data_IF_042674752941
#
_entry.id   IF_042674752941
#
_cell.length_a   1.000
_cell.length_b   1.000
_cell.length_c   1.000
_cell.angle_alpha   90.00
_cell.angle_beta   90.00
_cell.angle_gamma   90.00
#
_symmetry.space_group_name_H-M   'P 1'
#
loop_
_entity.id
_entity.type
_entity.pdbx_description
1 polymer ?
#
# COMPACT_ATOMS: atom_id res chain seq x y z
N UNK A 1 11.01 -38.52 17.89
CA UNK A 1 10.54 -37.01 19.31
C UNK A 1 9.03 -36.77 18.29
N UNK A 2 7.90 -36.47 19.36
CA UNK A 2 7.33 -36.24 18.81
C UNK A 2 7.37 -33.94 18.37
N UNK A 3 8.05 -33.86 16.94
CA UNK A 3 8.58 -32.34 16.74
C UNK A 3 6.99 -31.64 17.06
N UNK A 4 5.79 -32.19 16.91
CA UNK A 4 4.61 -30.83 16.36
C UNK A 4 4.53 -30.87 17.97
N UNK A 5 4.39 -31.73 19.11
CA UNK A 5 4.30 -31.32 20.70
C UNK A 5 5.56 -29.52 20.71
N UNK A 6 6.78 -30.45 20.26
CA UNK A 6 8.06 -29.51 20.90
C UNK A 6 7.59 -28.53 20.21
N UNK A 7 7.38 -28.33 18.71
CA UNK A 7 7.14 -27.09 18.09
C UNK A 7 6.44 -25.94 18.84
N UNK A 8 4.92 -26.75 18.95
CA UNK A 8 3.54 -26.67 19.96
C UNK A 8 4.14 -25.24 20.64
N UNK A 9 4.70 -26.04 21.96
CA UNK A 9 5.11 -25.43 22.73
C UNK A 9 6.68 -24.42 22.89
N UNK A 10 7.42 -24.35 22.18
CA UNK A 10 8.17 -23.64 21.40
C UNK A 10 7.77 -22.27 21.21
N UNK A 11 6.42 -22.47 20.10
CA UNK A 11 5.60 -21.22 19.60
C UNK A 11 4.76 -20.64 20.99
N UNK A 12 4.35 -21.16 21.98
CA UNK A 12 3.59 -20.59 23.08
C UNK A 12 4.61 -19.85 23.78
N UNK A 13 5.98 -19.92 23.83
CA UNK A 13 6.95 -19.13 24.77
C UNK A 13 7.60 -18.34 23.45
N UNK A 14 7.45 -18.35 22.46
CA UNK A 14 8.17 -17.38 21.66
C UNK A 14 6.82 -16.35 21.18
N UNK A 15 5.72 -16.36 21.46
CA UNK A 15 4.40 -15.92 21.72
C UNK A 15 4.47 -14.79 22.58
N UNK A 16 5.27 -14.89 23.83
CA UNK A 16 5.56 -14.37 24.96
C UNK A 16 6.11 -13.12 24.62
N UNK A 17 7.27 -13.70 23.97
CA UNK A 17 9.11 -12.84 23.60
C UNK A 17 8.99 -12.16 22.39
N UNK A 18 8.37 -12.51 21.46
CA UNK A 18 7.92 -11.93 20.21
C UNK A 18 6.43 -10.94 20.08
N UNK A 19 7.02 -9.36 19.49
CA UNK A 19 5.84 -9.07 19.24
C UNK A 19 4.73 -9.54 18.33
N UNK A 20 3.52 -9.52 19.04
CA UNK A 20 1.68 -9.92 18.10
C UNK A 20 1.92 -10.13 16.97
N UNK A 21 2.67 -8.87 16.11
CA UNK A 21 2.67 -9.29 14.55
C UNK A 21 3.53 -10.13 14.01
N UNK A 22 4.98 -9.90 14.70
CA UNK A 22 5.90 -10.71 14.55
C UNK A 22 5.90 -12.17 14.73
N UNK A 23 5.21 -12.61 15.62
CA UNK A 23 4.97 -14.19 15.73
C UNK A 23 3.98 -14.56 14.90
N UNK A 24 2.73 -13.57 14.39
CA UNK A 24 2.00 -14.07 14.01
C UNK A 24 2.41 -14.57 12.29
N UNK A 25 3.26 -13.39 11.64
CA UNK A 25 3.56 -13.09 10.18
C UNK A 25 4.72 -14.10 10.37
N UNK A 26 5.37 -14.06 11.02
CA UNK A 26 6.96 -14.90 10.80
C UNK A 26 7.11 -16.74 11.46
N UNK A 27 6.05 -16.77 12.58
CA UNK A 27 6.39 -17.90 13.58
C UNK A 27 5.27 -18.87 13.36
N UNK A 28 4.06 -18.24 13.55
CA UNK A 28 2.84 -18.91 13.68
C UNK A 28 3.21 -20.12 12.44
N UNK A 29 3.15 -19.48 11.34
CA UNK A 29 3.11 -20.26 9.76
C UNK A 29 4.49 -21.43 10.00
N UNK A 30 5.41 -21.53 10.41
CA UNK A 30 6.78 -22.44 10.75
C UNK A 30 6.04 -23.41 11.51
N UNK A 31 7.03 -24.35 11.31
CA UNK A 31 6.70 -26.18 11.64
C UNK A 31 8.33 -26.62 11.54
N UNK A 32 8.64 -27.65 13.17
CA UNK A 32 9.41 -28.16 13.20
C UNK A 32 9.50 -29.55 11.78
N UNK A 33 10.20 -29.59 11.40
CA UNK A 33 10.95 -30.95 10.04
C UNK A 33 11.33 -31.88 10.68
N UNK A 34 12.29 -31.48 11.62
CA UNK A 34 13.25 -32.89 12.45
C UNK A 34 14.23 -32.45 13.39
N UNK A 35 14.99 -32.70 14.21
CA UNK A 35 15.81 -32.86 14.52
C UNK A 35 17.18 -33.56 14.44
N UNK A 36 18.26 -33.65 13.81
CA UNK A 36 18.85 -34.41 13.49
C UNK A 36 20.22 -34.44 14.03
N UNK A 37 20.94 -34.76 14.98
CA UNK A 37 22.43 -34.31 15.19
C UNK A 37 22.71 -32.92 15.92
N UNK A 38 21.57 -32.62 16.58
CA UNK A 38 21.68 -31.27 17.27
C UNK A 38 21.18 -30.26 16.05
N UNK A 39 21.07 -30.56 14.96
CA UNK A 39 20.78 -29.64 13.62
C UNK A 39 18.92 -29.68 14.15
N UNK A 40 18.49 -28.61 14.00
CA UNK A 40 16.95 -28.52 13.82
C UNK A 40 16.00 -27.73 12.88
N UNK A 41 15.76 -28.41 11.87
CA UNK A 41 15.25 -27.63 10.70
C UNK A 41 13.96 -27.43 10.71
N UNK A 42 13.93 -26.04 10.70
CA UNK A 42 12.34 -25.02 10.64
C UNK A 42 12.09 -25.21 9.14
N UNK A 43 10.69 -25.44 8.57
CA UNK A 43 10.12 -24.94 7.50
C UNK A 43 9.39 -23.90 7.73
N UNK A 44 9.60 -23.04 6.83
CA UNK A 44 9.52 -21.84 6.70
C UNK A 44 8.06 -21.53 5.26
N UNK A 45 7.43 -20.35 5.00
CA UNK A 45 6.58 -20.74 4.04
C UNK A 45 7.03 -19.88 2.91
N UNK A 46 8.09 -19.26 3.26
CA UNK A 46 8.69 -18.64 1.70
C UNK A 46 10.15 -18.41 2.59
N UNK A 47 10.99 -17.68 1.28
CA UNK A 47 12.16 -17.72 1.20
C UNK A 47 12.40 -16.26 2.09
N UNK A 48 11.11 -14.79 2.00
CA UNK A 48 11.83 -14.11 2.99
C UNK A 48 11.67 -14.30 4.39
N UNK A 49 10.54 -15.45 4.73
CA UNK A 49 10.37 -15.49 6.34
C UNK A 49 11.62 -16.49 6.75
N UNK A 50 12.14 -17.44 6.00
CA UNK A 50 13.44 -18.10 5.93
C UNK A 50 14.90 -16.95 6.51
N UNK A 51 14.84 -15.63 5.08
CA UNK A 51 16.24 -14.95 5.96
C UNK A 51 15.13 -14.09 7.23
N UNK A 52 14.38 -13.61 7.28
CA UNK A 52 14.00 -12.85 8.34
C UNK A 52 14.34 -13.68 9.85
N UNK A 53 14.11 -14.73 10.40
CA UNK A 53 13.94 -15.82 11.52
C UNK A 53 15.75 -15.65 11.40
N UNK A 54 16.51 -16.12 10.21
CA UNK A 54 17.81 -16.49 10.62
C UNK A 54 18.64 -15.28 10.83
N UNK A 55 17.85 -14.11 9.95
CA UNK A 55 18.35 -12.41 10.75
C UNK A 55 18.64 -12.19 12.04
N UNK A 56 16.70 -12.16 12.31
CA UNK A 56 16.82 -11.28 13.38
C UNK A 56 16.41 -11.99 14.59
N UNK A 57 15.67 -13.74 14.53
CA UNK A 57 15.01 -14.17 15.76
C UNK A 57 15.76 -15.58 15.41
N UNK A 58 16.81 -15.57 15.49
CA UNK A 58 17.87 -16.41 15.15
C UNK A 58 17.95 -17.51 16.52
N UNK A 59 18.38 -16.19 17.87
CA UNK A 59 18.64 -16.58 19.02
C UNK A 59 18.07 -16.65 19.87
N UNK A 60 16.33 -15.84 19.49
CA UNK A 60 15.27 -16.24 20.34
C UNK A 60 14.49 -17.49 20.04
N UNK A 61 14.54 -18.12 18.90
CA UNK A 61 13.58 -19.22 18.49
C UNK A 61 14.80 -20.08 18.92
N UNK A 62 16.15 -20.26 18.63
CA UNK A 62 16.83 -21.14 19.40
C UNK A 62 16.90 -21.38 20.83
N UNK A 63 16.33 -20.43 21.90
CA UNK A 63 16.76 -20.21 23.40
C UNK A 63 15.55 -20.94 23.69
N UNK A 64 13.87 -20.49 22.72
CA UNK A 64 13.20 -21.10 22.67
C UNK A 64 13.12 -22.66 22.64
N UNK A 65 13.71 -23.04 21.46
CA UNK A 65 13.44 -24.62 21.46
C UNK A 65 14.55 -25.06 22.02
N UNK A 66 15.90 -24.54 22.25
CA UNK A 66 16.43 -25.59 23.45
C UNK A 66 16.52 -25.61 24.70
N UNK A 67 15.32 -24.23 25.35
CA UNK A 67 14.44 -24.88 26.28
C UNK A 67 13.70 -25.77 26.66
N UNK A 68 12.90 -26.73 25.61
CA UNK A 68 12.07 -27.45 25.19
C UNK A 68 12.61 -29.04 24.94
N UNK A 69 13.66 -28.80 24.45
CA UNK A 69 14.29 -30.19 23.61
C UNK A 69 15.63 -30.11 24.80
N UNK A 70 16.15 -29.34 25.83
CA UNK A 70 17.14 -29.29 27.04
C UNK A 70 18.64 -29.70 25.87
N UNK A 71 19.15 -29.51 25.09
CA UNK A 71 20.34 -29.75 24.25
C UNK A 71 20.23 -28.87 23.64
N UNK A 72 21.52 -28.50 22.62
CA UNK A 72 22.20 -27.27 22.11
C UNK A 72 21.92 -27.55 20.60
N UNK A 73 20.52 -26.53 20.14
CA UNK A 73 20.24 -27.02 18.56
C UNK A 73 20.81 -25.93 17.53
N UNK A 74 21.25 -26.41 16.60
CA UNK A 74 21.51 -25.20 15.96
C UNK A 74 20.61 -25.42 14.37
N UNK A 75 19.97 -24.44 14.48
CA UNK A 75 19.16 -23.91 13.51
C UNK A 75 19.43 -24.19 11.85
N UNK A 76 18.58 -24.82 11.72
CA UNK A 76 18.27 -24.68 9.82
C UNK A 76 17.26 -24.27 9.51
N UNK A 77 16.74 -23.10 8.79
CA UNK A 77 15.70 -22.54 8.04
C UNK A 77 15.70 -23.05 6.60
N UNK A 78 14.39 -23.30 6.74
CA UNK A 78 14.34 -23.54 4.80
C UNK A 78 12.91 -23.34 4.09
N UNK A 79 12.95 -23.58 3.41
CA UNK A 79 11.40 -23.00 2.12
C UNK A 79 10.85 -24.31 2.03
N UNK A 80 9.54 -24.47 2.76
CA UNK A 80 8.80 -25.32 2.84
C UNK A 80 7.58 -25.28 2.22
N UNK A 81 6.75 -25.17 1.27
CA UNK A 81 5.71 -25.31 0.34
C UNK A 81 4.84 -25.87 1.27
N UNK A 82 3.64 -25.42 2.12
CA UNK A 82 2.62 -26.04 2.79
C UNK A 82 2.04 -26.19 1.78
N UNK A 83 1.89 -27.97 1.17
CA UNK A 83 0.64 -28.70 0.66
C UNK A 83 -0.60 -27.39 0.70
N UNK A 84 -0.96 -26.75 0.01
CA UNK A 84 -2.22 -26.00 -0.25
C UNK A 84 -2.92 -27.52 -0.74
N UNK A 85 -3.76 -27.39 0.08
CA UNK A 85 -5.02 -28.77 -1.22
C UNK A 85 -6.06 -27.44 -2.00
N UNK A 86 -4.70 -28.08 -3.15
CA UNK A 86 -5.23 -27.41 -4.35
C UNK A 86 -7.07 -28.01 -4.16
N UNK A 87 -7.89 -27.70 -4.86
CA UNK A 87 -9.00 -27.86 -5.28
C UNK A 87 -9.01 -28.27 -6.67
N UNK A 88 -9.42 -29.46 -6.76
CA UNK A 88 -8.98 -30.43 -7.99
C UNK A 88 -9.67 -29.35 -9.62
N UNK A 89 -8.66 -29.30 -9.88
CA UNK A 89 -8.11 -28.65 -11.40
C UNK A 89 -8.38 -29.77 -12.04
N UNK A 90 -9.50 -30.72 -12.26
CA UNK A 90 -9.51 -31.20 -13.97
C UNK A 90 -10.76 -30.70 -14.14
N UNK A 91 -10.62 -29.77 -15.42
CA UNK A 91 -11.81 -29.58 -16.49
C UNK A 91 -12.77 -28.42 -15.99
N UNK A 92 -12.32 -27.50 -16.00
CA UNK A 92 -12.55 -26.37 -16.82
C UNK A 92 -12.49 -25.52 -17.70
N UNK A 93 -13.35 -25.29 -18.47
CA UNK A 93 -13.32 -23.92 -20.12
C UNK A 93 -12.68 -22.87 -19.37
N UNK A 94 -12.19 -22.24 -20.69
CA UNK A 94 -11.41 -20.92 -20.14
C UNK A 94 -12.69 -19.79 -20.17
N UNK A 95 -13.86 -19.98 -20.19
CA UNK A 95 -15.09 -19.26 -20.10
C UNK A 95 -16.05 -19.77 -19.65
N UNK A 96 -15.93 -20.68 -18.24
CA UNK A 96 -17.40 -20.87 -17.58
C UNK A 96 -17.50 -19.97 -16.31
N UNK A 97 -18.33 -18.81 -16.79
CA UNK A 97 -18.72 -17.90 -15.66
C UNK A 97 -20.30 -18.81 -15.09
N UNK A 98 -19.36 -19.40 -14.42
CA UNK A 98 -20.05 -19.89 -12.75
C UNK A 98 -20.88 -18.68 -12.19
N UNK A 99 -22.39 -18.21 -12.22
CA UNK A 99 -22.65 -18.14 -11.20
C UNK A 99 -22.82 -18.66 -10.30
N UNK A 100 -21.38 -18.36 -9.33
CA UNK A 100 -21.31 -18.49 -7.68
C UNK A 100 -23.05 -17.96 -7.41
N UNK A 101 -23.32 -18.82 -6.58
CA UNK A 101 -25.10 -18.52 -5.99
C UNK A 101 -24.43 -17.60 -4.83
N UNK A 102 -24.26 -15.96 -5.54
CA UNK A 102 -23.98 -14.42 -4.43
C UNK A 102 -24.74 -14.80 -3.50
N UNK A 103 -24.49 -15.09 -2.12
CA UNK A 103 -24.80 -13.95 -1.09
C UNK A 103 -24.37 -12.98 -1.74
N UNK A 104 -25.94 -12.00 -1.26
CA UNK A 104 -25.85 -10.94 -1.58
C UNK A 104 -24.82 -9.87 -0.82
N UNK A 105 -23.79 -10.39 -0.16
CA UNK A 105 -23.11 -9.82 0.38
C UNK A 105 -22.26 -8.76 -0.09
N UNK A 106 -22.36 -7.70 0.07
CA UNK A 106 -21.16 -6.69 -0.66
C UNK A 106 -20.15 -6.12 -0.12
N UNK A 107 -19.29 -7.58 0.48
CA UNK A 107 -18.05 -7.63 1.29
C UNK A 107 -17.03 -8.03 0.36
N UNK A 108 -15.80 -7.50 0.65
CA UNK A 108 -14.38 -7.12 -0.54
C UNK A 108 -13.73 -8.88 -0.18
N UNK A 109 -13.65 -9.79 -1.29
CA UNK A 109 -13.25 -10.68 -0.38
C UNK A 109 -11.38 -11.02 -0.03
N UNK A 110 -10.81 -9.80 -0.20
CA UNK A 110 -9.48 -9.62 0.40
C UNK A 110 -9.30 -9.53 1.79
N UNK A 111 -10.81 -8.78 2.60
CA UNK A 111 -11.16 -8.49 3.80
C UNK A 111 -11.20 -9.45 5.03
N UNK A 112 -10.58 -10.41 5.18
CA UNK A 112 -10.77 -11.29 6.21
C UNK A 112 -9.53 -11.26 7.60
N UNK A 113 -9.89 -12.00 8.58
CA UNK A 113 -9.04 -12.06 9.73
C UNK A 113 -8.10 -13.25 8.89
N UNK A 114 -7.80 -13.81 8.35
CA UNK A 114 -6.56 -14.86 7.26
C UNK A 114 -5.17 -13.67 7.30
N UNK A 115 -6.26 -12.06 6.78
CA UNK A 115 -5.24 -11.33 5.76
C UNK A 115 -5.24 -9.99 6.79
N UNK A 116 -5.79 -9.97 7.91
CA UNK A 116 -5.53 -8.68 8.77
C UNK A 116 -4.27 -8.93 9.37
N UNK A 117 -3.60 -8.26 10.06
CA UNK A 117 -2.05 -8.35 10.43
C UNK A 117 -2.75 -7.63 11.51
N UNK A 118 -2.63 -8.20 13.05
CA UNK A 118 -2.98 -7.83 14.25
C UNK A 118 -1.69 -7.49 14.86
N UNK A 119 -1.68 -6.25 15.98
CA UNK A 119 -0.86 -5.96 16.42
C UNK A 119 -1.58 -4.83 17.46
N UNK A 120 -0.11 -3.94 18.26
CA UNK A 120 -0.61 -3.57 19.70
C UNK A 120 -1.76 -2.40 18.91
N UNK A 121 -1.76 -1.83 17.80
CA UNK A 121 -2.93 -0.66 17.64
C UNK A 121 -3.89 -1.29 16.88
N UNK A 122 -4.01 -2.57 17.31
CA UNK A 122 -5.51 -2.69 17.13
C UNK A 122 -6.04 -4.48 17.47
N UNK A 123 -5.28 -4.93 18.59
CA UNK A 123 -5.42 -5.84 19.03
C UNK A 123 -7.05 -6.18 20.04
N UNK A 124 -7.30 -4.73 20.83
CA UNK A 124 -8.39 -4.49 21.42
C UNK A 124 -9.14 -4.47 20.94
N UNK A 125 -9.60 -4.44 19.01
CA UNK A 125 -10.48 -3.85 18.76
C UNK A 125 -10.87 -5.54 18.08
N UNK A 126 -9.80 -6.28 17.76
CA UNK A 126 -9.56 -7.44 16.82
C UNK A 126 -10.18 -8.67 17.88
N UNK A 127 -9.79 -8.37 19.46
CA UNK A 127 -10.40 -9.23 20.43
C UNK A 127 -12.28 -8.68 20.78
N UNK A 128 -12.18 -7.97 20.77
CA UNK A 128 -13.79 -7.24 20.55
C UNK A 128 -14.60 -8.13 19.20
N UNK A 129 -14.08 -7.57 18.23
CA UNK A 129 -14.50 -8.58 17.10
C UNK A 129 -14.56 -10.02 17.03
N UNK A 130 -13.68 -10.59 17.72
CA UNK A 130 -13.78 -12.40 17.78
C UNK A 130 -15.01 -12.40 18.92
N UNK A 131 -15.29 -11.61 20.08
CA UNK A 131 -16.29 -11.55 20.71
C UNK A 131 -17.68 -12.04 19.97
N UNK A 132 -17.96 -10.61 18.63
CA UNK A 132 -18.96 -10.34 18.34
C UNK A 132 -19.22 -12.07 17.12
N UNK A 133 -18.32 -12.02 16.65
CA UNK A 133 -18.37 -13.89 16.08
C UNK A 133 -18.90 -14.50 16.90
N UNK A 134 -18.18 -14.51 17.94
CA UNK A 134 -19.14 -15.56 19.16
C UNK A 134 -20.46 -15.50 19.21
N UNK A 135 -20.75 -14.35 19.86
CA UNK A 135 -22.56 -13.99 19.78
C UNK A 135 -22.69 -12.89 19.52
N UNK A 136 -23.16 -12.85 18.49
CA UNK A 136 -23.74 -11.85 17.37
C UNK A 136 -25.34 -10.89 18.03
N UNK A 137 -24.67 -9.58 17.80
CA UNK A 137 -26.33 -9.23 18.07
C UNK A 137 -26.23 -9.47 20.25
N UNK A 138 -25.37 -9.85 20.37
CA UNK A 138 -25.61 -10.00 22.05
C UNK A 138 -23.83 -9.39 23.39
N UNK A 139 -22.99 -9.39 22.56
CA UNK A 139 -21.57 -8.73 22.63
C UNK A 139 -21.61 -7.57 22.11
N UNK A 140 -21.14 -6.73 22.81
CA UNK A 140 -20.67 -5.57 21.96
C UNK A 140 -21.80 -4.40 20.70
N UNK A 141 -22.81 -4.59 21.07
CA UNK A 141 -24.15 -4.16 20.25
C UNK A 141 -24.42 -2.64 21.06
N UNK A 142 -24.31 -1.55 19.89
CA UNK A 142 -23.01 -1.20 18.40
C UNK A 142 -22.18 -1.60 18.69
N UNK A 143 -21.11 -1.76 17.87
CA UNK A 143 -20.00 -2.38 17.75
C UNK A 143 -19.38 -1.20 17.21
N UNK A 144 -19.31 0.02 17.77
CA UNK A 144 -18.22 1.69 17.35
C UNK A 144 -16.82 1.27 16.55
N UNK A 145 -16.27 1.44 15.46
CA UNK A 145 -14.53 1.45 15.76
C UNK A 145 -14.09 2.94 14.89
N UNK A 146 -13.12 3.14 15.67
CA UNK A 146 -12.56 4.75 14.68
C UNK A 146 -11.74 4.48 15.07
N UNK A 147 -10.77 5.79 14.08
CA UNK A 147 -9.72 6.19 13.88
C UNK A 147 -8.79 6.28 12.62
N UNK A 148 -7.87 7.25 12.08
CA UNK A 148 -7.49 7.90 11.37
C UNK A 148 -7.34 7.17 10.19
N UNK A 149 -7.20 8.07 8.72
CA UNK A 149 -7.16 7.55 7.45
C UNK A 149 -6.46 5.93 7.21
N UNK A 150 -7.17 5.30 6.62
CA UNK A 150 -6.21 4.43 6.49
C UNK A 150 -5.63 3.18 7.26
N UNK A 151 -6.52 2.75 8.46
CA UNK A 151 -5.50 2.60 9.59
C UNK A 151 -6.24 0.98 9.94
N UNK A 152 -7.42 0.34 8.70
CA UNK A 152 -7.65 -0.71 8.47
C UNK A 152 -9.46 -0.89 9.42
N UNK A 153 -9.69 0.15 9.88
CA UNK A 153 -11.70 0.06 9.91
C UNK A 153 -11.82 -0.54 9.49
N UNK A 154 -11.82 -0.39 7.84
CA UNK A 154 -12.84 -1.03 7.06
C UNK A 154 -12.35 -2.61 7.09
N UNK A 155 -11.62 -2.92 6.93
CA UNK A 155 -10.59 -4.16 6.55
C UNK A 155 -11.26 -5.38 8.06
N UNK A 156 -11.54 -4.56 9.03
CA UNK A 156 -11.59 -5.19 10.54
C UNK A 156 -13.22 -5.45 10.28
N UNK A 157 -13.91 -4.59 10.11
CA UNK A 157 -14.84 -4.53 9.88
C UNK A 157 -15.83 -5.59 8.91
N UNK A 158 -15.26 -5.85 8.22
CA UNK A 158 -15.54 -6.60 6.62
C UNK A 158 -15.25 -8.14 6.69
N UNK A 159 -14.03 -8.04 7.78
CA UNK A 159 -13.44 -9.31 8.34
C UNK A 159 -14.69 -10.23 9.23
N UNK A 160 -15.15 -9.25 10.33
CA UNK A 160 -16.31 -10.05 11.45
C UNK A 160 -17.50 -10.31 10.06
N UNK A 161 -17.97 -9.65 8.96
CA UNK A 161 -18.81 -9.92 8.04
C UNK A 161 -18.33 -11.16 7.54
N UNK A 162 -17.09 -11.42 6.69
CA UNK A 162 -17.17 -12.78 6.14
C UNK A 162 -17.28 -13.90 7.31
N UNK A 163 -16.43 -13.64 8.50
CA UNK A 163 -16.04 -14.65 9.47
C UNK A 163 -17.83 -15.12 10.28
N UNK A 164 -18.95 -13.88 10.32
CA UNK A 164 -20.37 -14.67 10.68
C UNK A 164 -21.07 -15.52 9.20
N UNK A 165 -20.65 -15.03 8.12
CA UNK A 165 -21.54 -15.94 6.55
C UNK A 165 -20.87 -17.13 6.76
N UNK A 166 -19.73 -17.34 7.24
CA UNK A 166 -18.60 -18.64 7.29
C UNK A 166 -19.09 -19.70 8.25
N UNK A 167 -19.31 -18.86 9.10
CA UNK A 167 -20.55 -19.67 10.49
C UNK A 167 -21.77 -19.64 9.98
N UNK A 168 -22.28 -19.34 9.60
CA UNK A 168 -23.49 -19.36 9.14
C UNK A 168 -24.14 -18.70 7.90
N UNK A 169 -24.48 -19.08 6.70
CA UNK A 169 -24.24 -18.37 5.33
C UNK A 169 -25.93 -17.91 5.15
N UNK A 170 -26.47 -18.95 5.95
CA UNK A 170 -27.90 -17.49 5.68
C UNK A 170 -28.55 -16.34 6.62
N UNK A 171 -27.01 -15.63 7.10
CA UNK A 171 -27.32 -14.42 7.73
C UNK A 171 -27.47 -13.76 6.54
N UNK A 172 -28.83 -12.50 6.65
CA UNK A 172 -28.47 -11.31 5.89
C UNK A 172 -27.34 -10.45 6.79
N UNK A 173 -26.30 -10.42 5.95
CA UNK A 173 -25.60 -9.14 6.00
C UNK A 173 -25.15 -8.03 5.04
N UNK A 174 -25.02 -7.00 5.42
CA UNK A 174 -25.09 -5.72 4.54
C UNK A 174 -24.06 -4.73 4.91
N UNK A 175 -23.29 -4.83 3.89
CA UNK A 175 -22.07 -4.11 3.72
C UNK A 175 -22.37 -2.50 2.91
N UNK A 176 -22.40 -1.11 3.36
CA UNK A 176 -22.57 -0.04 2.76
C UNK A 176 -21.99 1.10 3.43
N UNK A 177 -21.56 1.92 2.73
CA UNK A 177 -20.99 3.60 2.84
C UNK A 177 -22.46 4.20 3.40
N UNK A 178 -22.22 5.07 4.82
CA UNK A 178 -22.89 5.87 5.45
C UNK A 178 -23.27 7.16 3.96
N UNK A 179 -22.63 7.51 3.58
CA UNK A 179 -23.39 7.83 2.16
C UNK A 179 -23.86 7.20 0.69
N UNK A 180 -23.84 6.19 0.56
CA UNK A 180 -24.41 4.91 -0.28
C UNK A 180 -25.79 4.92 0.87
N UNK A 181 -26.45 4.91 2.08
CA UNK A 181 -27.35 5.11 2.58
C UNK A 181 -28.17 6.28 2.41
N UNK A 182 -27.08 7.26 2.23
CA UNK A 182 -28.08 8.50 2.24
C UNK A 182 -28.58 8.89 0.54
N UNK A 183 -27.83 8.18 -0.41
CA UNK A 183 -28.01 8.46 -1.60
C UNK A 183 -29.37 7.67 -2.06
N UNK A 184 -29.23 6.19 -1.24
CA UNK A 184 -30.31 5.51 -1.67
C UNK A 184 -31.29 6.00 -0.78
N UNK A 185 -31.38 6.66 0.31
CA UNK A 185 -32.99 7.21 0.50
C UNK A 185 -33.09 8.39 0.13
N UNK A 186 -32.34 9.51 -0.65
CA UNK A 186 -32.81 10.54 -1.45
C UNK A 186 -33.87 10.40 -2.62
N UNK A 187 -32.91 9.08 -2.93
CA UNK A 187 -33.31 8.41 -4.43
C UNK A 187 -35.03 7.57 -3.93
N UNK A 188 -34.84 6.78 -2.77
CA UNK A 188 -36.23 6.50 -2.62
C UNK A 188 -37.39 7.63 -1.95
N UNK A 189 -37.25 8.53 -1.93
CA UNK A 189 -37.93 9.72 -1.71
C UNK A 189 -38.28 10.25 -2.54
N UNK A 190 -37.73 10.62 -3.93
CA UNK A 190 -37.67 10.65 -4.83
C UNK A 190 -38.59 9.79 -5.72
N UNK A 191 -38.71 8.39 -5.72
CA UNK A 191 -39.31 7.55 -6.40
C UNK A 191 -40.74 6.81 -6.09
N UNK A 192 -40.74 7.57 -4.40
CA UNK A 192 -41.73 6.92 -3.38
C UNK A 192 -41.42 5.95 -3.32
N UNK A 193 -40.41 5.18 -2.82
CA UNK A 193 -40.03 3.54 -2.72
C UNK A 193 -39.82 3.46 -1.19
N UNK A 194 -40.13 4.60 -0.63
CA UNK A 194 -39.51 4.49 1.02
C UNK A 194 -40.02 3.06 1.59
N UNK A 195 -41.27 2.25 1.45
CA UNK A 195 -41.57 0.69 1.83
C UNK A 195 -39.84 0.30 1.78
N UNK A 196 -39.95 0.06 0.68
CA UNK A 196 -38.84 -0.97 -0.11
C UNK A 196 -37.60 -0.57 0.66
N UNK A 197 -36.89 0.49 0.78
CA UNK A 197 -35.65 1.37 1.25
C UNK A 197 -35.73 0.78 2.81
N UNK A 198 -36.96 1.20 3.50
CA UNK A 198 -36.97 0.41 4.83
C UNK A 198 -36.92 -0.88 5.18
N UNK A 199 -37.22 -1.93 4.49
CA UNK A 199 -37.32 -3.71 4.22
C UNK A 199 -36.02 -3.68 4.04
N UNK A 200 -35.01 -2.75 2.89
CA UNK A 200 -33.84 -3.27 2.88
C UNK A 200 -32.99 -3.37 3.91
N UNK A 201 -33.19 -2.64 4.84
CA UNK A 201 -32.43 -1.93 6.06
C UNK A 201 -32.62 -2.66 6.94
N UNK A 202 -33.91 -2.66 7.44
CA UNK A 202 -34.68 -3.05 8.48
C UNK A 202 -34.55 -4.73 8.78
N UNK A 203 -34.86 -5.72 8.00
CA UNK A 203 -34.98 -7.10 7.82
C UNK A 203 -33.24 -7.68 7.39
N UNK A 204 -32.54 -6.73 8.42
CA UNK A 204 -30.89 -7.65 7.72
C UNK A 204 -30.72 -8.15 9.18
N UNK A 205 -30.25 -9.12 9.32
CA UNK A 205 -29.24 -9.59 11.06
C UNK A 205 -28.15 -8.81 11.39
N UNK A 206 -27.34 -8.78 10.31
CA UNK A 206 -26.04 -7.85 10.68
C UNK A 206 -25.96 -6.71 9.48
N UNK A 207 -25.65 -5.39 10.22
CA UNK A 207 -25.21 -3.79 9.46
C UNK A 207 -23.98 -3.81 9.54
N UNK A 208 -22.90 -3.58 8.19
CA UNK A 208 -21.43 -3.02 8.58
C UNK A 208 -21.76 -1.47 7.58
N UNK A 209 -21.87 -0.65 8.34
CA UNK A 209 -21.82 1.13 8.17
C UNK A 209 -19.97 1.77 7.89
N UNK A 210 -19.58 1.98 6.83
CA UNK A 210 -18.55 2.49 6.76
C UNK A 210 -18.28 4.21 6.87
N UNK A 211 -17.98 4.77 7.38
CA UNK A 211 -17.46 6.30 7.78
C UNK A 211 -18.68 7.01 8.02
N UNK A 212 -19.57 6.56 8.96
CA UNK A 212 -20.74 6.65 9.48
C UNK A 212 -20.73 8.50 9.60
N UNK A 213 -19.40 9.14 10.16
CA UNK A 213 -19.79 10.56 10.06
C UNK A 213 -20.11 11.41 8.65
N UNK A 214 -20.52 10.42 7.38
CA UNK A 214 -21.17 11.05 6.52
C UNK A 214 -22.47 11.13 6.69
N UNK A 215 -23.25 10.81 7.83
CA UNK A 215 -24.31 11.20 7.54
C UNK A 215 -24.70 12.81 8.40
N UNK A 216 -23.95 13.26 9.29
CA UNK A 216 -23.60 14.02 10.04
C UNK A 216 -23.93 15.51 9.02
N UNK A 217 -24.88 16.54 9.97
CA UNK A 217 -25.16 17.67 9.35
C UNK A 217 -26.26 17.61 8.15
N UNK A 218 -27.16 15.97 8.07
CA UNK A 218 -28.26 15.37 7.28
C UNK A 218 -29.58 15.25 7.83
N UNK A 219 -30.18 16.21 8.45
CA UNK A 219 -30.77 15.93 9.45
C UNK A 219 -32.23 14.57 9.19
N UNK A 220 -33.07 14.83 8.04
CA UNK A 220 -33.42 13.29 7.72
C UNK A 220 -32.37 12.34 7.26
N UNK A 221 -31.34 12.30 6.84
CA UNK A 221 -30.51 11.22 6.98
C UNK A 221 -30.30 10.62 8.14
N UNK A 222 -30.51 11.60 9.05
CA UNK A 222 -30.20 10.80 10.84
C UNK A 222 -31.19 10.31 11.22
N UNK A 223 -32.14 11.16 10.94
CA UNK A 223 -33.16 10.44 11.69
C UNK A 223 -33.95 9.41 11.01
N UNK A 224 -33.56 8.87 9.45
CA UNK A 224 -34.29 7.18 9.40
C UNK A 224 -33.12 6.85 9.82
N UNK A 225 -31.60 6.84 9.94
CA UNK A 225 -30.91 6.17 10.29
C UNK A 225 -31.15 5.81 11.86
N UNK A 226 -31.69 6.65 12.49
CA UNK A 226 -31.51 6.63 13.36
C UNK A 226 -32.71 5.42 14.00
N UNK A 227 -33.79 5.84 13.45
CA UNK A 227 -35.09 4.58 13.31
C UNK A 227 -34.69 3.27 12.57
N UNK A 228 -33.90 3.11 11.84
CA UNK A 228 -33.08 1.66 10.64
C UNK A 228 -32.31 1.43 12.11
N UNK A 229 -31.32 2.00 12.77
CA UNK A 229 -30.97 1.61 13.92
C UNK A 229 -31.45 0.99 15.39
N UNK A 230 -31.94 1.85 15.52
CA UNK A 230 -33.08 1.37 16.66
C UNK A 230 -33.85 0.19 16.43
N UNK A 231 -34.83 -0.52 15.24
CA UNK A 231 -35.37 -1.72 14.77
C UNK A 231 -34.10 -2.57 14.97
N UNK A 232 -33.02 -2.70 14.00
CA UNK A 232 -31.70 -3.87 13.83
C UNK A 232 -31.54 -3.99 15.83
N UNK A 233 -31.53 -2.71 16.53
CA UNK A 233 -30.26 -2.74 18.15
C UNK A 233 -31.84 -3.39 18.62
N UNK A 234 -33.38 -2.97 19.08
CA UNK A 234 -34.26 -3.59 19.63
C UNK A 234 -34.55 -5.56 19.04
N UNK A 235 -34.27 -5.81 17.90
CA UNK A 235 -34.34 -6.93 17.81
C UNK A 235 -33.41 -7.37 17.66
N UNK A 236 -32.53 -7.15 18.42
CA UNK A 236 -30.75 -8.40 18.93
C UNK A 236 -30.10 -8.26 17.57
N UNK A 237 -30.13 -7.68 16.37
CA UNK A 237 -29.38 -7.81 15.27
C UNK A 237 -28.06 -6.94 15.82
N UNK A 238 -27.15 -7.54 14.67
CA UNK A 238 -25.63 -7.05 15.15
C UNK A 238 -25.68 -5.31 14.09
N UNK A 239 -25.08 -4.30 15.09
CA UNK A 239 -24.64 -2.97 14.15
C UNK A 239 -23.13 -2.83 14.12
N UNK A 240 -22.35 -2.70 13.15
CA UNK A 240 -20.81 -2.61 13.47
C UNK A 240 -20.74 -1.28 12.62
N UNK A 241 -20.15 -0.46 13.26
CA UNK A 241 -20.23 0.95 12.53
C UNK A 241 -18.41 1.60 12.94
N UNK A 242 -18.14 1.97 11.82
CA UNK A 242 -16.58 2.90 11.52
C UNK A 242 -17.07 4.36 11.30
N UNK A 243 -15.88 4.77 11.98
CA UNK A 243 -15.73 6.56 11.96
C UNK A 243 -14.26 7.14 11.53
N UNK A 244 -13.54 8.45 11.18
CA UNK A 244 -12.81 8.52 11.04
C UNK A 244 -12.40 9.26 13.05
N UNK A 245 -13.61 9.76 13.41
CA UNK A 245 -13.58 9.89 14.70
C UNK A 245 -14.56 9.65 15.85
N UNK A 246 -14.05 9.48 17.30
CA UNK A 246 -14.79 9.52 18.14
C UNK A 246 -16.60 9.96 18.09
N UNK A 247 -17.86 9.30 18.65
CA UNK A 247 -19.10 10.32 18.33
C UNK A 247 -19.57 10.93 18.59
N UNK A 248 -18.37 11.11 19.82
CA UNK A 248 -18.62 12.71 20.82
C UNK A 248 -18.18 14.01 19.97
N UNK A 249 -17.23 13.09 18.80
CA UNK A 249 -16.47 14.18 18.12
C UNK A 249 -17.02 14.52 16.89
N UNK A 250 -17.98 14.27 16.55
CA UNK A 250 -18.73 14.23 15.16
C UNK A 250 -19.59 15.66 14.96
N UNK A 251 -19.04 16.74 14.14
CA UNK A 251 -19.87 17.46 14.49
C UNK A 251 -21.04 17.07 13.83
N UNK A 252 -22.37 18.40 14.21
CA UNK A 252 -23.72 18.12 13.54
C UNK A 252 -24.15 16.69 14.11
N UNK A 253 -23.82 16.00 14.34
CA UNK A 253 -24.10 14.34 14.89
C UNK A 253 -25.25 14.72 15.82
N UNK A 254 -26.59 14.32 15.45
CA UNK A 254 -27.43 14.33 16.91
C UNK A 254 -27.48 13.61 18.18
N UNK A 255 -27.71 14.20 19.46
CA UNK A 255 -27.17 13.75 20.80
C UNK A 255 -27.75 12.39 20.64
N UNK A 256 -28.52 11.94 20.11
CA UNK A 256 -29.33 10.67 20.46
C UNK A 256 -28.85 9.34 19.12
N UNK A 257 -28.01 9.99 18.78
CA UNK A 257 -27.17 8.92 17.96
C UNK A 257 -26.07 8.85 18.46
N UNK A 258 -25.43 9.86 19.07
CA UNK A 258 -24.21 9.78 19.97
C UNK A 258 -24.72 8.80 21.36
N UNK A 259 -25.64 8.97 21.68
CA UNK A 259 -25.80 8.36 22.34
C UNK A 259 -25.79 7.00 22.17
N UNK A 260 -26.90 6.39 21.43
CA UNK A 260 -26.58 4.99 20.84
C UNK A 260 -25.69 4.22 20.62
N UNK A 261 -24.66 5.31 19.92
CA UNK A 261 -23.33 4.57 19.26
C UNK A 261 -22.44 4.46 20.92
N UNK A 262 -22.43 5.42 21.77
CA UNK A 262 -21.60 5.30 22.64
C UNK A 262 -22.40 4.12 23.97
N UNK A 263 -23.70 3.77 23.32
CA UNK A 263 -24.24 2.81 24.57
C UNK A 263 -23.93 1.21 24.24
N UNK A 264 -23.41 0.98 22.95
CA UNK A 264 -22.09 -0.26 22.92
C UNK A 264 -20.63 -0.19 23.74
N UNK A 265 -20.11 -0.74 22.38
CA UNK A 265 -18.28 -0.65 22.58
C UNK A 265 -17.98 0.19 21.37
N UNK A 266 -17.02 1.20 21.79
CA UNK A 266 -16.56 2.20 21.29
C UNK A 266 -14.91 1.66 21.37
N UNK A 267 -14.37 1.61 20.30
CA UNK A 267 -12.77 0.76 20.20
C UNK A 267 -12.34 2.32 19.01
N UNK A 268 -10.41 2.13 19.44
CA UNK A 268 -9.91 2.85 18.66
C UNK A 268 -9.12 2.03 17.84
N UNK A 269 -8.44 2.56 16.23
CA UNK A 269 -7.54 1.60 15.73
C UNK A 269 -6.28 2.83 15.55
N UNK A 270 -5.10 2.71 16.14
CA UNK A 270 -4.14 3.62 15.79
C UNK A 270 -3.08 3.41 14.84
N UNK A 271 -2.18 4.39 14.61
CA UNK A 271 -1.18 3.51 13.26
C UNK A 271 -0.53 2.44 13.82
N UNK A 272 -0.11 1.47 12.52
CA UNK A 272 0.64 0.57 12.66
C UNK A 272 1.78 1.02 13.43
N UNK A 273 2.37 0.26 14.62
CA UNK A 273 4.19 0.45 15.33
C UNK A 273 4.97 -0.47 14.30
N UNK A 274 6.05 -0.05 14.10
CA UNK A 274 7.59 -0.34 13.64
C UNK A 274 7.08 -2.18 13.02
N UNK A 275 6.92 -2.88 14.47
CA UNK A 275 6.72 -4.04 13.51
C UNK A 275 5.24 -4.80 12.81
N UNK A 276 4.42 -3.68 13.73
CA UNK A 276 3.36 -4.17 12.23
C UNK A 276 3.58 -3.64 11.39
N UNK A 277 3.86 -2.48 10.80
CA UNK A 277 4.36 -1.86 9.76
C UNK A 277 5.30 -3.39 9.01
N UNK A 278 6.67 -3.90 9.60
CA UNK A 278 6.67 -4.87 8.88
C UNK A 278 6.63 -6.09 8.42
N UNK A 279 5.09 -6.05 9.15
CA UNK A 279 4.38 -7.79 8.92
C UNK A 279 3.37 -7.40 7.93
N UNK A 280 2.92 -5.95 7.30
CA UNK A 280 2.23 -5.29 6.46
C UNK A 280 2.44 -5.71 5.67
N UNK A 281 3.89 -5.17 5.31
CA UNK A 281 4.97 -4.88 4.23
C UNK A 281 5.06 -6.37 3.58
N UNK A 282 5.69 -7.56 4.71
CA UNK A 282 5.41 -8.65 4.37
C UNK A 282 4.94 -8.79 3.43
N UNK A 283 3.77 -9.18 4.28
CA UNK A 283 2.19 -9.82 3.86
C UNK A 283 1.79 -9.17 2.58
N UNK A 284 1.89 -7.90 2.23
CA UNK A 284 1.53 -7.43 1.20
C UNK A 284 2.58 -8.07 -0.48
N UNK A 285 3.67 -7.95 0.06
CA UNK A 285 4.49 -8.69 -1.04
C UNK A 285 4.81 -9.51 -1.25
N UNK A 286 4.28 -11.00 0.14
CA UNK A 286 3.98 -12.19 -0.28
C UNK A 286 2.28 -12.06 -1.80
N UNK A 287 1.56 -11.21 -1.45
CA UNK A 287 0.46 -11.30 -2.00
C UNK A 287 0.13 -10.89 -3.43
N UNK A 288 1.61 -9.90 -3.62
CA UNK A 288 1.75 -9.51 -5.19
C UNK A 288 2.98 -10.62 -5.40
N UNK A 289 3.64 -10.98 -5.13
CA UNK A 289 4.81 -11.74 -5.80
C UNK A 289 5.76 -10.96 -5.92
N UNK A 290 5.64 -10.22 -5.05
CA UNK A 290 7.22 -9.13 -5.24
C UNK A 290 8.52 -9.42 -4.51
N UNK A 291 9.47 -9.71 -5.47
CA UNK A 291 11.11 -10.17 -4.73
C UNK A 291 11.92 -8.67 -4.22
N UNK A 292 12.03 -9.09 -2.76
CA UNK A 292 12.37 -7.63 -2.11
C UNK A 292 12.99 -8.34 -1.11
N UNK A 293 14.49 -7.90 -0.73
CA UNK A 293 15.61 -8.05 0.67
C UNK A 293 14.70 -7.01 1.46
N UNK A 294 15.37 -8.35 2.55
CA UNK A 294 14.64 -7.99 4.15
C UNK A 294 15.26 -6.83 4.48
N UNK A 295 16.32 -6.17 4.39
CA UNK A 295 17.04 -4.65 4.56
C UNK A 295 15.71 -3.61 3.92
N UNK A 296 15.58 -4.04 2.84
CA UNK A 296 14.67 -2.69 1.78
C UNK A 296 13.30 -3.17 2.61
N UNK A 297 12.93 -4.04 3.25
CA UNK A 297 11.51 -4.06 3.69
C UNK A 297 11.73 -3.23 5.31
N UNK A 298 13.01 -3.24 6.29
CA UNK A 298 12.63 -2.41 7.18
C UNK A 298 13.13 -0.85 6.94
N UNK A 299 13.65 -1.01 5.89
CA UNK A 299 14.03 0.29 4.90
C UNK A 299 12.82 1.41 4.63
N UNK A 300 11.62 0.48 4.48
CA UNK A 300 9.89 0.78 4.31
C UNK A 300 9.63 1.49 5.19
N UNK A 301 10.06 0.12 6.11
CA UNK A 301 8.84 0.55 7.01
C UNK A 301 9.26 1.60 8.32
N UNK A 302 10.53 1.77 8.06
CA UNK A 302 11.23 2.95 8.98
C UNK A 302 10.65 4.44 8.32
N UNK A 303 10.58 4.43 7.10
CA UNK A 303 10.03 5.28 6.00
C UNK A 303 8.81 6.05 5.88
N UNK A 304 8.61 5.13 6.04
CA UNK A 304 7.03 4.92 5.91
C UNK A 304 6.22 5.20 7.54
N UNK A 305 5.88 5.68 7.65
CA UNK A 305 5.47 6.06 9.16
C UNK A 305 3.85 6.43 9.34
N UNK A 306 3.45 6.36 7.94
CA UNK A 306 2.24 6.79 8.31
C UNK A 306 0.83 5.24 8.30
N UNK A 307 -0.17 5.72 7.20
CA UNK A 307 -1.06 4.75 7.18
C UNK A 307 -0.86 3.45 5.98
N UNK A 308 -1.76 2.36 6.52
CA UNK A 308 -1.53 1.34 5.50
C UNK A 308 -1.97 1.49 4.13
N UNK A 309 -3.08 2.39 3.63
CA UNK A 309 -3.05 2.72 2.33
C UNK A 309 -1.97 3.78 2.18
N UNK A 310 -0.65 3.92 2.78
CA UNK A 310 0.41 4.83 1.89
C UNK A 310 1.48 3.77 1.92
N UNK A 311 1.46 2.62 2.56
CA UNK A 311 2.39 1.17 2.47
C UNK A 311 2.01 0.74 1.08
N UNK A 312 0.50 0.43 0.67
CA UNK A 312 0.41 -0.49 -0.39
C UNK A 312 0.71 0.68 -1.38
N UNK A 313 0.39 1.82 -1.47
CA UNK A 313 0.58 3.09 -2.36
C UNK A 313 2.17 2.76 -2.91
N UNK A 314 2.85 2.99 -1.63
CA UNK A 314 4.26 3.35 -2.14
C UNK A 314 4.79 1.64 -2.60
N UNK A 315 4.02 0.77 -1.98
CA UNK A 315 5.05 -0.80 -2.71
C UNK A 315 4.10 -0.73 -4.21
N UNK A 316 3.45 -0.29 -4.52
CA UNK A 316 3.07 -0.69 -5.71
C UNK A 316 3.80 0.39 -6.91
N UNK A 317 4.14 2.03 -6.30
CA UNK A 317 4.62 2.60 -7.28
C UNK A 317 6.24 1.57 -7.50
N UNK A 318 7.19 0.88 -6.40
CA UNK A 318 8.25 0.37 -6.24
C UNK A 318 8.04 -0.99 -7.14
N UNK A 319 6.97 -1.28 -7.10
CA UNK A 319 6.43 -2.66 -8.01
C UNK A 319 6.71 -2.58 -9.69
N UNK A 320 6.42 -1.10 -9.82
CA UNK A 320 5.84 -0.55 -11.41
C UNK A 320 7.05 -0.17 -11.69
N UNK A 321 7.89 0.40 -10.66
CA UNK A 321 9.40 0.87 -11.31
C UNK A 321 10.16 0.13 -11.23
N UNK A 322 10.24 -1.08 -10.57
CA UNK A 322 10.95 -2.68 -10.56
C UNK A 322 11.15 -3.19 -12.07
N UNK A 323 9.45 -3.45 -12.71
CA UNK A 323 9.38 -3.78 -13.40
C UNK A 323 9.77 -3.03 -14.48
N UNK A 324 9.09 -1.85 -15.00
CA UNK A 324 9.68 -0.95 -15.97
C UNK A 324 11.35 -1.09 -15.93
N UNK A 325 12.08 -0.42 -14.82
CA UNK A 325 13.94 -1.24 -14.70
C UNK A 325 14.47 -2.62 -14.97
N UNK A 326 13.03 -3.83 -15.31
CA UNK A 326 13.78 -4.88 -15.52
C UNK A 326 14.37 -5.82 -14.64
N UNK A 327 14.04 -4.96 -13.37
CA UNK A 327 14.78 -5.80 -11.75
C UNK A 327 14.23 -6.85 -11.59
N UNK A 328 15.20 -7.54 -10.98
CA UNK A 328 14.30 -9.14 -10.76
C UNK A 328 14.13 -9.45 -9.13
N UNK A 329 15.52 -8.28 -8.59
CA UNK A 329 15.03 -8.30 -6.85
C UNK A 329 15.03 -6.75 -6.44
N UNK A 330 14.57 -6.82 -5.74
CA UNK A 330 14.21 -4.81 -5.33
C UNK A 330 15.01 -5.22 -3.75
N UNK A 331 16.15 -4.52 -3.89
CA UNK A 331 17.38 -4.23 -2.90
C UNK A 331 17.47 -2.70 -1.80
N UNK A 332 17.92 -2.64 -1.38
CA UNK A 332 18.00 -1.90 -0.56
C UNK A 332 18.48 -0.01 -0.90
N UNK A 333 19.73 -0.35 -1.69
CA UNK A 333 20.12 0.53 -2.60
C UNK A 333 18.93 1.22 -3.96
N UNK A 334 18.12 -0.06 -4.29
CA UNK A 334 16.57 0.68 -4.98
C UNK A 334 15.66 1.32 -4.37
N UNK A 335 15.73 0.88 -3.21
CA UNK A 335 14.29 1.69 -2.77
C UNK A 335 15.04 3.00 -1.75
N UNK A 336 16.44 3.28 -1.41
CA UNK A 336 16.74 4.33 -0.87
C UNK A 336 17.00 5.54 -2.37
N UNK A 337 17.41 5.01 -3.62
CA UNK A 337 17.25 5.68 -4.67
C UNK A 337 14.83 6.05 -4.82
N UNK A 338 14.62 5.65 -4.85
CA UNK A 338 13.33 5.76 -4.69
C UNK A 338 12.95 6.84 -3.68
N UNK A 339 12.89 6.62 -2.85
CA UNK A 339 12.70 7.78 -1.68
C UNK A 339 13.80 9.09 -1.78
N UNK A 340 14.53 8.99 -2.39
CA UNK A 340 15.79 10.24 -2.18
C UNK A 340 16.26 10.48 -3.87
N UNK A 341 15.57 10.77 -4.74
CA UNK A 341 16.06 10.84 -5.86
C UNK A 341 16.79 11.77 -5.93
N UNK A 342 17.14 12.29 -5.46
CA UNK A 342 18.61 13.65 -5.16
C UNK A 342 19.76 12.98 -5.31
N UNK A 343 19.91 11.33 -4.87
CA UNK A 343 20.87 10.95 -4.54
C UNK A 343 21.30 9.88 -6.02
N UNK A 344 20.21 9.54 -6.60
CA UNK A 344 20.29 9.66 -8.34
C UNK A 344 21.20 10.77 -8.80
N UNK A 345 21.81 11.55 -8.08
CA UNK A 345 21.99 12.85 -9.16
C UNK A 345 23.98 12.64 -8.49
N UNK A 346 24.10 11.91 -7.72
CA UNK A 346 25.23 10.97 -7.24
C UNK A 346 26.32 10.09 -8.75
N UNK A 347 25.20 9.10 -8.67
CA UNK A 347 25.49 8.16 -9.16
C UNK A 347 25.03 8.12 -10.71
N UNK A 348 24.06 8.70 -11.23
CA UNK A 348 23.34 9.52 -12.50
C UNK A 348 24.48 10.48 -12.77
N UNK A 349 25.06 11.03 -11.71
CA UNK A 349 26.50 12.25 -12.56
C UNK A 349 27.32 11.32 -12.85
N UNK A 350 27.94 10.22 -12.62
CA UNK A 350 28.76 9.37 -12.96
C UNK A 350 28.43 8.75 -14.24
N UNK A 351 27.69 8.31 -14.62
CA UNK A 351 26.45 7.69 -15.98
C UNK A 351 26.16 8.90 -16.95
N UNK A 352 25.79 9.78 -15.65
CA UNK A 352 25.44 11.42 -17.27
C UNK A 352 26.25 12.50 -16.91
N UNK A 353 27.44 12.18 -16.78
CA UNK A 353 28.84 13.29 -16.86
C UNK A 353 28.95 13.42 -18.36
N UNK A 354 27.83 12.66 -19.54
CA UNK A 354 27.83 12.94 -20.74
C UNK A 354 26.74 14.12 -21.27
N UNK A 355 25.87 14.39 -20.13
CA UNK A 355 24.78 15.52 -20.65
C UNK A 355 24.61 16.32 -19.76
N UNK A 356 25.74 17.10 -18.77
CA UNK A 356 26.15 18.56 -18.48
C UNK A 356 25.74 19.55 -18.68
N UNK A 357 24.72 20.79 -18.41
CA UNK A 357 24.55 21.66 -19.67
C UNK A 357 26.46 22.37 -19.81
N UNK A 358 27.06 22.34 -18.98
CA UNK A 358 28.38 22.84 -19.43
C UNK A 358 28.95 21.85 -20.22
N UNK A 359 28.71 20.77 -20.78
CA UNK A 359 28.82 19.59 -21.55
C UNK A 359 28.81 20.06 -22.74
N UNK A 360 27.80 19.92 -22.91
CA UNK A 360 26.84 20.08 -24.21
C UNK A 360 27.29 21.72 -24.66
N UNK A 361 27.56 22.60 -24.05
CA UNK A 361 28.02 23.88 -24.31
C UNK A 361 29.59 23.87 -24.90
N UNK A 362 30.47 23.21 -24.24
CA UNK A 362 31.85 22.78 -24.35
C UNK A 362 31.85 22.00 -25.78
N UNK A 363 31.31 20.92 -25.85
CA UNK A 363 31.04 20.22 -27.41
C UNK A 363 30.50 21.06 -28.07
N UNK A 364 29.77 21.55 -28.11
CA UNK A 364 29.18 22.47 -29.64
C UNK A 364 30.36 24.03 -29.71
N UNK A 365 31.16 24.75 -28.75
CA UNK A 365 31.70 24.77 -28.83
C UNK A 365 33.38 24.55 -29.80
N UNK A 366 33.30 23.40 -29.41
CA UNK A 366 34.82 23.08 -30.18
C UNK A 366 34.20 22.64 -31.83
N UNK A 367 32.47 21.91 -31.76
CA UNK A 367 31.95 21.62 -33.09
C UNK A 367 32.48 22.84 -33.71
N UNK A 368 31.77 23.98 -33.65
CA UNK A 368 32.16 25.36 -34.18
C UNK A 368 33.83 25.90 -34.41
N UNK A 369 34.39 25.12 -33.65
CA UNK A 369 36.07 26.31 -33.57
C UNK A 369 35.78 27.53 -32.77
N UNK A 370 35.12 27.73 -31.15
CA UNK A 370 35.14 28.86 -30.90
C UNK A 370 35.06 28.53 -29.31
N UNK A 371 35.63 29.44 -29.11
CA UNK A 371 35.63 29.31 -27.79
C UNK A 371 34.24 29.80 -26.89
N UNK A 372 34.06 28.99 -25.40
CA UNK A 372 32.84 29.08 -24.71
C UNK A 372 32.73 29.98 -24.45
N UNK A 373 33.61 31.24 -23.70
CA UNK A 373 33.23 32.44 -24.01
C UNK A 373 32.85 33.30 -24.82
N UNK A 374 32.75 33.05 -25.77
CA UNK A 374 32.25 33.49 -27.24
C UNK A 374 30.80 33.19 -27.66
N UNK A 375 30.66 31.80 -27.12
CA UNK A 375 29.02 31.12 -26.96
C UNK A 375 28.69 31.85 -25.95
N UNK A 376 28.97 31.76 -25.16
CA UNK A 376 27.98 32.91 -24.21
C UNK A 376 27.66 33.92 -24.32
N UNK A 377 29.35 34.82 -24.89
CA UNK A 377 29.43 36.10 -25.25
C UNK A 377 27.86 36.83 -25.72
N UNK A 378 28.57 38.31 -25.73
CA UNK A 378 27.58 39.32 -26.42
C UNK A 378 27.61 39.24 -27.93
N UNK A 379 28.62 38.96 -28.70
CA UNK A 379 28.71 39.03 -29.92
C UNK A 379 27.66 38.61 -30.79
N UNK A 380 27.36 39.14 -31.74
CA UNK A 380 25.90 39.01 -33.09
C UNK A 380 26.72 38.35 -34.41
N UNK A 381 27.67 37.80 -34.25
CA UNK A 381 28.41 37.43 -35.22
C UNK A 381 27.23 36.45 -35.82
N UNK A 382 27.29 36.28 -37.39
CA UNK A 382 25.99 35.01 -37.63
C UNK A 382 26.64 33.68 -37.31
N UNK A 383 27.87 33.46 -37.40
CA UNK A 383 28.01 32.16 -37.30
C UNK A 383 28.45 31.59 -35.44
N UNK A 384 28.41 32.58 -34.42
CA UNK A 384 28.16 32.93 -33.24
C UNK A 384 26.50 32.77 -32.58
N UNK A 385 25.81 33.36 -33.82
CA UNK A 385 24.51 33.29 -33.64
C UNK A 385 23.71 32.25 -33.79
N UNK A 386 24.38 31.47 -34.60
CA UNK A 386 23.65 29.74 -35.05
C UNK A 386 24.47 28.94 -34.47
N UNK A 387 25.57 28.91 -33.59
CA UNK A 387 25.99 27.74 -32.83
C UNK A 387 25.38 27.96 -31.89
N UNK A 388 24.96 29.53 -31.33
CA UNK A 388 24.50 29.23 -29.79
C UNK A 388 22.68 29.30 -29.86
N UNK A 389 21.81 29.36 -31.19
CA UNK A 389 20.81 28.33 -31.47
C UNK A 389 20.59 27.43 -31.43
N UNK A 390 21.78 26.42 -31.92
CA UNK A 390 21.81 25.16 -32.08
C UNK A 390 22.22 24.15 -30.37
N UNK A 391 23.33 25.30 -29.78
CA UNK A 391 23.49 25.07 -28.12
C UNK A 391 22.26 25.02 -27.62
N UNK A 392 21.23 25.92 -27.42
CA UNK A 392 20.10 26.56 -27.38
C UNK A 392 19.04 25.62 -27.43
N UNK A 393 18.68 24.83 -28.79
CA UNK A 393 18.33 23.94 -28.88
C UNK A 393 18.39 22.38 -28.29
N UNK A 394 19.69 22.37 -28.40
CA UNK A 394 20.22 20.67 -27.70
C UNK A 394 19.72 20.60 -26.12
N UNK A 395 20.43 21.96 -25.38
CA UNK A 395 19.48 21.84 -23.81
C UNK A 395 18.45 22.05 -23.90
N UNK A 396 17.77 22.56 -24.59
CA UNK A 396 15.83 22.72 -23.95
C UNK A 396 15.70 20.77 -24.41
N UNK A 397 16.21 20.22 -25.84
CA UNK A 397 15.26 18.93 -25.99
C UNK A 397 16.42 17.73 -25.59
N UNK A 398 17.38 17.94 -25.10
CA UNK A 398 18.55 16.73 -24.66
C UNK A 398 18.48 16.45 -22.90
N UNK A 399 18.30 18.01 -22.43
CA UNK A 399 18.04 18.02 -20.86
C UNK A 399 16.65 18.36 -20.46
N UNK A 400 15.90 18.91 -21.24
CA UNK A 400 14.56 20.04 -21.18
C UNK A 400 14.82 20.76 -19.40
N UNK A 401 16.24 21.55 -19.79
CA UNK A 401 16.05 22.95 -19.18
C UNK A 401 14.84 23.67 -19.16
N UNK A 402 14.25 24.27 -18.43
CA UNK A 402 13.60 25.72 -18.58
C UNK A 402 14.49 26.95 -19.42
N UNK A 403 13.98 27.64 -20.19
CA UNK A 403 13.64 28.65 -21.22
C UNK A 403 14.75 29.40 -20.42
N UNK A 404 14.74 29.84 -19.38
CA UNK A 404 15.30 31.19 -18.33
C UNK A 404 16.52 30.62 -17.95
N UNK A 405 16.86 29.35 -17.63
CA UNK A 405 18.05 28.79 -16.98
C UNK A 405 18.84 28.52 -18.54
N UNK A 406 18.55 28.33 -19.51
CA UNK A 406 19.56 28.22 -21.13
C UNK A 406 19.83 29.71 -20.97
N UNK A 407 19.03 30.04 -21.20
CA UNK A 407 19.05 31.84 -21.23
C UNK A 407 20.20 32.56 -20.16
N UNK A 408 20.28 31.96 -19.26
CA UNK A 408 21.32 32.57 -18.18
C UNK A 408 22.55 31.74 -18.35
N UNK A 409 22.51 30.45 -19.08
CA UNK A 409 23.76 29.51 -19.03
C UNK A 409 24.40 30.08 -20.78
N UNK A 410 23.14 30.86 -21.32
CA UNK A 410 24.19 31.27 -22.83
C UNK A 410 23.98 33.08 -22.54
N UNK A 411 24.84 33.19 -21.62
CA UNK A 411 25.09 34.82 -21.20
C UNK A 411 23.86 35.85 -20.70
N UNK A 412 23.24 35.10 -20.02
CA UNK A 412 21.84 35.88 -19.68
C UNK A 412 20.84 36.53 -20.39
N UNK A 413 20.56 35.96 -21.49
CA UNK A 413 19.36 36.13 -22.40
C UNK A 413 18.04 35.76 -22.26
N UNK A 414 17.56 36.95 -22.64
CA UNK A 414 15.72 36.72 -22.39
C UNK A 414 15.37 35.40 -23.00
N UNK A 415 14.17 34.85 -22.05
CA UNK A 415 13.87 33.54 -22.47
C UNK A 415 12.82 33.65 -23.93
N UNK A 416 12.45 35.10 -24.31
CA UNK A 416 12.04 35.19 -25.55
C UNK A 416 12.96 34.84 -26.56
N UNK A 417 14.25 35.11 -26.68
CA UNK A 417 15.17 34.86 -27.60
C UNK A 417 15.50 33.29 -27.93
N UNK A 418 15.63 32.56 -26.76
CA UNK A 418 15.68 31.47 -26.44
C UNK A 418 14.45 30.63 -27.02
N UNK A 419 13.69 31.07 -27.04
CA UNK A 419 12.22 30.42 -27.54
C UNK A 419 12.58 30.27 -29.11
N UNK A 420 12.67 31.64 -29.53
CA UNK A 420 12.93 32.12 -30.96
C UNK A 420 14.08 31.00 -31.62
N UNK A 421 15.18 30.94 -30.74
CA UNK A 421 16.41 29.88 -31.22
C UNK A 421 15.78 28.59 -31.31
N UNK A 422 15.23 28.16 -30.48
CA UNK A 422 14.47 27.29 -30.49
C UNK A 422 13.83 26.25 -31.35
N UNK A 423 12.87 27.61 -32.20
CA UNK A 423 11.59 27.36 -32.80
C UNK A 423 12.50 27.55 -34.31
N UNK A 424 13.38 28.38 -34.72
CA UNK A 424 13.95 28.45 -35.62
C UNK A 424 14.82 26.95 -36.04
N UNK A 425 15.75 26.46 -35.42
CA UNK A 425 16.36 25.25 -35.03
C UNK A 425 15.10 24.00 -35.46
N UNK A 426 14.31 24.18 -34.69
CA UNK A 426 13.75 23.20 -35.07
C UNK A 426 12.91 22.74 -36.55
N UNK A 427 12.20 24.53 -37.32
CA UNK A 427 11.84 24.43 -38.37
C UNK A 427 13.07 24.38 -39.22
N UNK A 428 14.17 24.70 -39.06
CA UNK A 428 15.71 24.15 -40.08
C UNK A 428 15.70 22.56 -39.71
N UNK A 429 15.46 22.19 -38.81
CA UNK A 429 15.96 20.85 -38.49
C UNK A 429 14.89 19.55 -39.59
N UNK A 430 13.82 20.22 -39.73
CA UNK A 430 12.39 19.83 -40.04
C UNK A 430 12.87 19.94 -42.26
N UNK A 431 13.57 21.04 -42.44
CA UNK A 431 13.44 21.93 -43.48
C UNK A 431 14.63 21.25 -44.53
N UNK A 432 15.76 21.18 -43.35
CA UNK A 432 17.08 21.42 -44.07
C UNK A 432 17.90 20.20 -43.63
N UNK A 433 18.89 19.53 -44.71
CA UNK A 433 18.88 18.35 -44.80
C UNK A 433 20.47 18.72 -44.31
N UNK A 434 21.50 19.35 -44.05
CA UNK A 434 22.51 19.95 -43.74
C UNK A 434 22.57 20.12 -41.81
N UNK A 435 21.43 21.24 -41.62
CA UNK A 435 21.09 21.05 -39.81
C UNK A 435 20.82 20.04 -39.33
N UNK A 436 20.14 19.15 -40.08
CA UNK A 436 19.75 17.97 -39.44
C UNK A 436 20.86 17.06 -39.03
N UNK A 437 22.05 16.74 -40.21
CA UNK A 437 23.31 16.02 -40.04
C UNK A 437 24.16 16.54 -39.18
N UNK A 438 24.31 18.13 -39.06
CA UNK A 438 25.35 18.39 -37.91
C UNK A 438 24.59 18.55 -36.79
N UNK A 439 23.33 18.82 -36.43
CA UNK A 439 22.37 18.42 -35.32
C UNK A 439 22.89 16.43 -34.62
N UNK A 440 22.39 16.19 -35.21
CA UNK A 440 23.71 14.74 -35.32
C UNK A 440 24.24 14.25 -35.03
N UNK A 441 25.50 14.90 -35.49
CA UNK A 441 27.05 14.70 -35.28
C UNK A 441 27.26 14.96 -33.95
N UNK A 442 26.86 16.58 -33.34
CA UNK A 442 26.94 16.75 -32.74
C UNK A 442 26.42 15.67 -31.21
N UNK A 443 25.29 15.70 -31.78
CA UNK A 443 24.52 14.54 -30.39
C UNK A 443 25.18 13.44 -30.45
N UNK A 444 25.83 12.69 -31.32
CA UNK A 444 27.05 11.45 -31.17
C UNK A 444 27.91 11.89 -30.75
N UNK A 445 28.22 12.96 -30.50
CA UNK A 445 29.67 13.57 -29.57
C UNK A 445 29.71 13.13 -28.33
N UNK A 446 28.10 13.59 -27.91
CA UNK A 446 28.10 13.33 -26.14
C UNK A 446 28.40 12.19 -25.54
#
# INVERSE_FOLDING_TARGET
MDTERIWKNTQEELKISLAPAIFQTFVLKTQLVNIENNVATIGCPNTYSVDFNKKRHYDIIKNALDNQTKTDNILNFIVQETIKTEPDTNNTPLFSYSPNRSNNSSLHPKYTFDTLVVGNSNNFAYAAAQGIVKNPGLSYNPFFIWGGVGVGKTHLMQAIGHELLKKNPDLKIKYFSAETFGNELVNALKTKTMNQFKDKYRNLDCILVDDIQFIAGKEYTQEEFFHTFNSLHMNGKQVILTSDRKPSEIDHLEDRLVSRFMGGLTVDIQLPDYEMRIAIISQKIEEKGIQITPEAVEFLANNIESNIREIEGKLQEISVQSIAGQIGEIDLPFVQNFFNPSNLTSDIQNLTSKLNPRHIISVCAKHFNIKTSDLCGKSRKKELVTARHITAYLLLTQINLPLEEVGHLLGGRDHTSIMHARDKIHNDFSTNSQTRQLINQIKSSF
#
